data_IF_291938487470
#
_entry.id   IF_291938487470
#
_cell.length_a   1.000
_cell.length_b   1.000
_cell.length_c   1.000
_cell.angle_alpha   90.00
_cell.angle_beta   90.00
_cell.angle_gamma   90.00
#
_symmetry.space_group_name_H-M   'P 1'
#
loop_
_entity.id
_entity.type
_entity.pdbx_description
1 polymer ?
#
# COMPACT_ATOMS: atom_id res chain seq x y z
N UNK A 1 3.41 -4.99 18.05
CA UNK A 1 2.43 -5.71 18.37
C UNK A 1 3.18 -6.58 20.00
N UNK A 2 4.02 -7.08 19.53
CA UNK A 2 4.80 -8.10 21.08
C UNK A 2 5.00 -7.57 21.79
N UNK A 3 5.75 -6.06 21.82
CA UNK A 3 5.84 -5.07 22.71
C UNK A 3 4.56 -4.71 23.58
N UNK A 4 3.67 -4.34 23.36
CA UNK A 4 2.22 -4.37 23.79
C UNK A 4 1.35 -5.36 24.57
N UNK A 5 1.38 -6.55 23.89
CA UNK A 5 1.14 -7.82 24.21
C UNK A 5 1.75 -8.68 24.70
N UNK A 6 2.97 -8.54 25.12
CA UNK A 6 4.01 -9.72 25.25
C UNK A 6 4.15 -11.00 24.36
N UNK A 7 5.25 -11.71 24.43
CA UNK A 7 5.82 -12.67 23.05
C UNK A 7 5.19 -13.77 23.84
N UNK A 8 4.41 -14.33 24.78
CA UNK A 8 4.02 -15.41 25.13
C UNK A 8 2.47 -15.76 24.76
N UNK A 9 2.05 -16.30 24.67
CA UNK A 9 0.58 -16.51 24.17
C UNK A 9 0.33 -18.17 24.23
N UNK A 10 -0.50 -18.50 24.99
CA UNK A 10 -1.04 -19.83 25.07
C UNK A 10 -0.07 -21.05 25.48
N UNK A 11 0.20 -20.46 26.33
CA UNK A 11 1.99 -21.30 27.28
C UNK A 11 3.20 -21.41 25.86
N UNK A 12 2.86 -20.62 24.78
CA UNK A 12 3.95 -20.87 23.51
C UNK A 12 4.78 -19.01 23.47
N UNK A 13 5.77 -19.62 23.36
CA UNK A 13 6.69 -17.62 23.49
C UNK A 13 6.63 -17.58 21.67
N UNK A 14 6.55 -16.85 21.13
CA UNK A 14 6.58 -16.11 20.22
C UNK A 14 8.01 -15.59 19.68
N UNK A 15 8.90 -16.22 19.00
CA UNK A 15 10.33 -15.71 18.60
C UNK A 15 10.14 -15.43 16.88
N UNK A 16 11.03 -14.35 16.50
CA UNK A 16 10.61 -13.64 15.17
C UNK A 16 12.56 -13.82 14.74
N UNK A 17 12.50 -14.79 13.51
CA UNK A 17 13.63 -14.60 13.06
C UNK A 17 13.01 -13.51 11.35
N UNK A 18 14.34 -12.70 11.63
CA UNK A 18 13.75 -11.78 10.26
C UNK A 18 15.04 -11.99 9.38
N UNK A 19 14.79 -12.02 8.22
CA UNK A 19 15.70 -11.84 6.94
C UNK A 19 15.12 -11.41 6.13
N UNK A 20 16.50 -10.50 5.77
CA UNK A 20 16.23 -9.16 4.48
C UNK A 20 16.50 -10.28 3.20
N UNK A 21 15.35 -10.06 2.20
CA UNK A 21 15.41 -11.00 0.78
C UNK A 21 15.69 -9.66 -0.11
N UNK A 22 15.87 -8.72 0.50
CA UNK A 22 16.12 -7.35 -0.54
C UNK A 22 15.24 -7.48 -1.95
N UNK A 23 13.91 -7.23 -1.78
CA UNK A 23 13.08 -7.56 -2.91
C UNK A 23 13.18 -8.82 -3.98
N UNK A 24 14.26 -9.34 -3.61
CA UNK A 24 14.92 -9.98 -4.55
C UNK A 24 14.08 -12.14 -4.81
N UNK A 25 12.97 -12.58 -5.29
CA UNK A 25 12.16 -13.58 -5.28
C UNK A 25 13.02 -14.88 -5.37
N UNK A 26 14.50 -14.82 -5.69
CA UNK A 26 14.96 -15.90 -5.81
C UNK A 26 15.86 -16.09 -4.01
N UNK A 27 15.97 -14.99 -3.75
CA UNK A 27 16.67 -14.98 -2.14
C UNK A 27 15.24 -15.65 -0.97
N UNK A 28 14.39 -14.70 -1.41
CA UNK A 28 12.94 -15.12 -1.01
C UNK A 28 12.64 -16.87 -0.64
N UNK A 29 12.85 -17.14 -1.72
CA UNK A 29 12.90 -19.10 -2.14
C UNK A 29 13.56 -19.68 -1.13
N UNK A 30 15.34 -18.97 -1.16
CA UNK A 30 16.76 -19.74 -0.59
C UNK A 30 16.33 -19.41 1.02
N UNK A 31 15.79 -18.06 1.89
CA UNK A 31 15.35 -17.97 2.81
C UNK A 31 14.27 -18.92 3.34
N UNK A 32 12.92 -19.12 2.77
CA UNK A 32 11.94 -19.73 3.13
C UNK A 32 12.44 -21.16 3.49
N UNK A 33 13.26 -22.09 2.52
CA UNK A 33 13.82 -23.26 2.59
C UNK A 33 14.27 -23.05 4.10
N UNK A 34 15.29 -22.36 3.71
CA UNK A 34 16.08 -22.24 5.13
C UNK A 34 15.68 -22.18 6.48
N UNK A 35 14.37 -21.40 6.78
CA UNK A 35 13.36 -21.20 7.31
C UNK A 35 12.66 -22.54 8.07
N UNK A 36 12.16 -23.41 6.87
CA UNK A 36 11.23 -24.26 6.91
C UNK A 36 12.46 -25.77 7.42
N UNK A 37 13.03 -25.74 6.39
CA UNK A 37 14.25 -27.20 6.69
C UNK A 37 15.17 -26.93 7.93
N UNK A 38 15.60 -25.57 8.10
CA UNK A 38 16.75 -25.23 8.91
C UNK A 38 16.43 -24.89 10.65
N UNK A 39 15.95 -23.82 10.16
CA UNK A 39 14.68 -23.56 11.63
C UNK A 39 13.66 -23.80 12.06
N UNK A 40 13.00 -24.45 10.82
CA UNK A 40 11.85 -25.22 11.82
C UNK A 40 10.84 -24.77 11.68
N UNK A 41 10.93 -23.67 11.24
CA UNK A 41 9.69 -22.41 11.73
C UNK A 41 8.43 -23.15 11.79
N UNK A 42 7.01 -22.41 12.44
CA UNK A 42 5.77 -22.85 12.39
C UNK A 42 5.37 -22.11 10.89
N UNK A 43 5.81 -21.02 10.98
CA UNK A 43 5.00 -19.73 9.79
C UNK A 43 5.68 -19.12 9.23
N UNK A 44 5.77 -18.95 8.12
CA UNK A 44 6.64 -18.01 7.18
C UNK A 44 5.66 -17.09 6.99
N UNK A 45 6.56 -15.58 7.29
CA UNK A 45 6.69 -14.44 6.68
C UNK A 45 6.56 -13.85 5.03
N UNK A 46 5.76 -13.37 4.31
CA UNK A 46 6.43 -12.99 3.01
C UNK A 46 5.89 -11.87 2.92
N UNK A 47 6.93 -10.86 2.31
CA UNK A 47 6.63 -9.38 1.55
C UNK A 47 5.61 -9.17 0.72
N UNK A 48 5.96 -8.70 -0.50
CA UNK A 48 5.95 -8.33 -1.57
C UNK A 48 5.06 -9.75 -2.62
N UNK A 49 4.23 -9.26 -3.60
CA UNK A 49 3.97 -10.68 -4.41
C UNK A 49 4.92 -11.07 -5.06
N UNK A 50 6.01 -11.12 -5.60
CA UNK A 50 7.02 -12.21 -6.23
C UNK A 50 7.68 -12.88 -5.02
N UNK A 51 7.78 -12.43 -3.82
CA UNK A 51 8.26 -13.92 -2.75
C UNK A 51 7.35 -14.17 -2.25
N UNK A 52 6.04 -13.74 -2.50
CA UNK A 52 4.73 -14.59 -1.77
C UNK A 52 5.37 -15.38 -3.14
N UNK A 53 4.92 -15.23 -4.72
CA UNK A 53 5.09 -16.21 -5.69
C UNK A 53 6.11 -17.02 -5.62
N UNK A 54 7.45 -17.19 -5.76
CA UNK A 54 8.34 -17.88 -5.14
C UNK A 54 8.23 -18.65 -4.07
N UNK A 55 8.21 -18.72 -3.15
CA UNK A 55 7.87 -19.26 -1.54
C UNK A 55 6.27 -20.22 -1.91
N UNK A 56 5.52 -19.47 -2.56
CA UNK A 56 3.94 -20.32 -2.65
C UNK A 56 4.19 -22.10 -2.87
N UNK A 57 5.02 -22.71 -3.38
CA UNK A 57 5.18 -24.40 -4.04
C UNK A 57 6.05 -24.72 -2.63
N UNK A 58 6.67 -24.08 -1.89
CA UNK A 58 7.65 -24.49 -0.71
C UNK A 58 6.60 -24.33 0.27
N UNK A 59 6.01 -23.65 0.38
CA UNK A 59 4.48 -23.62 1.37
C UNK A 59 3.30 -24.60 1.24
N UNK A 60 3.45 -25.24 0.28
CA UNK A 60 2.51 -25.87 -0.46
C UNK A 60 2.94 -27.24 -0.30
N UNK A 61 4.67 -27.58 -0.62
CA UNK A 61 5.06 -28.70 -0.10
C UNK A 61 5.30 -29.07 1.13
N UNK A 62 5.62 -27.99 1.89
CA UNK A 62 6.05 -28.66 3.10
C UNK A 62 4.73 -28.22 4.16
N UNK A 63 3.13 -27.71 4.08
CA UNK A 63 2.19 -27.39 4.21
C UNK A 63 2.51 -26.88 5.31
N UNK A 64 3.14 -25.19 5.13
CA UNK A 64 3.76 -25.05 5.93
C UNK A 64 2.51 -23.27 6.17
N UNK A 65 2.21 -22.98 7.00
CA UNK A 65 1.28 -21.60 7.00
C UNK A 65 2.28 -20.89 6.88
N UNK A 66 1.58 -19.63 5.79
CA UNK A 66 2.58 -18.30 5.04
C UNK A 66 2.03 -17.22 5.28
N UNK A 67 2.15 -16.37 5.60
CA UNK A 67 1.23 -14.48 6.30
C UNK A 67 1.95 -13.86 4.71
N UNK A 68 1.21 -13.32 3.78
CA UNK A 68 1.61 -12.32 3.11
C UNK A 68 1.34 -11.21 3.31
N UNK A 69 1.98 -10.35 3.82
CA UNK A 69 2.44 -9.06 4.46
C UNK A 69 2.03 -7.51 3.52
N UNK A 70 2.42 -7.97 2.59
CA UNK A 70 2.73 -6.45 1.65
C UNK A 70 2.06 -6.68 0.25
N UNK A 71 1.59 -7.83 -0.04
CA UNK A 71 0.92 -8.12 -1.26
C UNK A 71 -0.34 -7.16 -1.71
N UNK A 72 -0.24 -6.60 -3.20
CA UNK A 72 -1.74 -6.20 -3.23
C UNK A 72 -2.48 -6.85 -4.67
N UNK A 73 -2.03 -7.86 -4.93
CA UNK A 73 -2.47 -8.40 -6.19
C UNK A 73 -3.66 -9.81 -5.43
N UNK A 74 -4.60 -9.82 -5.97
CA UNK A 74 -5.68 -10.87 -5.41
C UNK A 74 -5.28 -12.61 -5.77
N UNK A 75 -4.63 -12.97 -6.64
CA UNK A 75 -4.55 -14.00 -7.14
C UNK A 75 -3.55 -14.33 -6.30
N UNK A 76 -2.92 -13.76 -5.23
CA UNK A 76 -2.02 -14.18 -4.21
C UNK A 76 -2.29 -15.78 -3.40
N UNK A 77 -3.67 -15.06 -2.69
CA UNK A 77 -4.10 -15.95 -1.81
C UNK A 77 -4.53 -17.62 -2.47
N UNK A 78 -4.78 -17.59 -3.96
CA UNK A 78 -4.84 -18.88 -4.82
C UNK A 78 -3.40 -19.22 -4.95
N UNK A 79 -2.56 -19.08 -5.08
CA UNK A 79 -1.32 -19.69 -5.68
C UNK A 79 -1.06 -20.90 -4.39
N UNK A 80 -1.31 -20.98 -3.40
CA UNK A 80 -1.41 -22.24 -2.36
C UNK A 80 -2.35 -22.20 -1.45
N UNK A 81 -3.06 -23.32 -1.11
CA UNK A 81 -4.12 -23.15 0.11
C UNK A 81 -3.01 -22.89 1.61
N UNK A 82 -1.97 -22.88 1.91
CA UNK A 82 -1.28 -22.36 3.13
C UNK A 82 -0.47 -20.92 2.96
N UNK A 83 -1.31 -19.93 1.83
CA UNK A 83 -1.15 -18.50 1.66
C UNK A 83 -2.41 -18.04 2.61
N UNK A 84 -1.90 -16.98 3.19
CA UNK A 84 -2.88 -15.97 3.73
C UNK A 84 -2.42 -14.72 3.80
N UNK A 85 -3.32 -13.61 3.00
CA UNK A 85 -3.00 -12.55 2.84
C UNK A 85 -3.59 -11.29 4.05
N UNK A 86 -2.62 -10.71 4.95
CA UNK A 86 -3.36 -9.83 5.75
C UNK A 86 -3.37 -7.93 4.88
N UNK A 87 -2.79 -7.84 3.92
CA UNK A 87 -2.66 -6.92 2.84
C UNK A 87 -3.85 -6.77 2.05
N UNK A 88 -3.70 -5.33 1.56
CA UNK A 88 -4.86 -4.90 0.26
C UNK A 88 -5.48 -5.60 -0.31
N UNK A 89 -6.95 -5.20 -0.08
CA UNK A 89 -8.00 -5.75 -0.91
C UNK A 89 -9.10 -5.09 -1.19
N UNK A 90 -9.64 -3.80 -0.40
CA UNK A 90 -10.08 -3.25 -0.65
C UNK A 90 -9.26 -1.22 -1.30
N UNK A 91 -9.82 -0.70 -2.22
CA UNK A 91 -8.59 0.21 -2.05
C UNK A 91 -8.30 1.57 -1.31
N UNK A 92 -7.29 1.77 -0.79
CA UNK A 92 -6.50 3.08 0.15
C UNK A 92 -6.41 3.99 -0.38
N UNK A 93 -6.03 4.88 0.37
CA UNK A 93 -5.46 6.21 0.09
C UNK A 93 -4.40 6.59 -0.60
N UNK A 94 -3.19 4.89 -1.03
CA UNK A 94 -1.92 4.84 -1.35
C UNK A 94 -2.72 4.58 -3.27
N UNK A 95 -3.69 3.70 -3.23
CA UNK A 95 -4.03 3.31 -4.81
C UNK A 95 -5.01 4.32 -5.47
N UNK A 96 -5.67 5.43 -4.17
CA UNK A 96 -6.14 6.46 -5.17
C UNK A 96 -5.26 8.00 -5.12
N UNK A 97 -3.83 8.07 -4.89
CA UNK A 97 -2.96 8.58 -5.32
C UNK A 97 -2.77 8.05 -6.48
N UNK A 98 -2.10 6.62 -6.91
CA UNK A 98 -1.71 6.36 -8.01
C UNK A 98 -2.74 6.55 -9.53
N UNK A 99 -3.98 5.97 -9.00
CA UNK A 99 -5.26 6.65 -9.64
C UNK A 99 -5.25 8.01 -10.44
N UNK A 100 -4.84 8.83 -9.39
CA UNK A 100 -4.74 10.38 -9.25
C UNK A 100 -3.76 10.88 -10.52
N UNK A 101 -2.50 10.24 -9.93
CA UNK A 101 -1.46 10.41 -10.52
C UNK A 101 -1.07 10.06 -12.32
N UNK A 102 -1.96 9.06 -12.68
CA UNK A 102 -2.23 8.71 -13.72
C UNK A 102 -3.28 9.86 -14.87
N UNK A 103 -5.01 9.93 -13.91
CA UNK A 103 -5.18 10.56 -14.28
C UNK A 103 -4.52 12.48 -14.76
N UNK A 104 -3.43 12.63 -14.02
CA UNK A 104 -3.29 13.95 -14.38
C UNK A 104 -2.07 13.98 -15.45
N UNK A 105 -1.30 12.38 -15.46
CA UNK A 105 -0.30 12.55 -17.11
C UNK A 105 -1.21 12.49 -17.85
N UNK A 106 -2.28 11.59 -18.29
CA UNK A 106 -3.13 11.56 -19.15
C UNK A 106 -3.70 13.15 -19.77
N UNK A 107 -4.09 13.88 -18.28
CA UNK A 107 -5.07 14.99 -18.75
C UNK A 107 -3.74 16.26 -19.15
N UNK A 108 -2.94 15.54 -18.82
CA UNK A 108 -1.97 16.95 -19.10
C UNK A 108 -1.09 16.73 -20.62
N UNK A 109 -0.66 14.82 -20.95
CA UNK A 109 -0.32 14.63 -22.37
C UNK A 109 -1.70 15.25 -23.17
N UNK A 110 -2.84 15.07 -23.35
CA UNK A 110 -4.35 15.45 -24.11
C UNK A 110 -4.40 16.93 -24.50
N UNK A 111 -3.65 17.71 -23.26
CA UNK A 111 -3.68 19.11 -23.22
C UNK A 111 -2.77 19.75 -23.85
N UNK A 112 -1.32 19.26 -23.78
CA UNK A 112 -0.43 19.47 -24.67
C UNK A 112 -0.39 19.13 -25.85
N UNK A 113 -1.32 18.12 -26.52
CA UNK A 113 -1.51 17.47 -27.94
C UNK A 113 -0.53 16.62 -28.17
N UNK A 114 0.24 15.97 -26.88
CA UNK A 114 0.99 14.94 -26.89
C UNK A 114 2.61 14.99 -26.92
N UNK A 115 2.83 16.17 -26.87
CA UNK A 115 3.74 16.91 -26.38
C UNK A 115 4.46 16.01 -24.79
N UNK A 116 5.64 15.76 -25.06
CA UNK A 116 6.56 14.65 -23.99
C UNK A 116 7.62 15.63 -22.86
N UNK A 117 7.52 16.97 -23.77
CA UNK A 117 8.95 17.32 -23.01
C UNK A 117 8.20 18.05 -21.30
N UNK A 118 9.27 18.43 -20.55
CA UNK A 118 8.87 18.26 -19.09
C UNK A 118 8.16 19.74 -19.12
N UNK A 119 8.84 20.84 -19.78
CA UNK A 119 7.99 21.86 -19.37
C UNK A 119 7.17 22.04 -19.85
N UNK A 120 6.55 21.97 -21.02
CA UNK A 120 5.26 22.01 -21.57
C UNK A 120 3.86 20.75 -20.57
N UNK A 121 4.50 19.81 -20.09
CA UNK A 121 3.95 18.92 -19.41
C UNK A 121 3.67 19.66 -17.83
N UNK A 122 4.77 19.95 -17.30
CA UNK A 122 4.59 20.85 -15.73
C UNK A 122 3.57 21.80 -16.25
N UNK A 123 3.84 22.85 -17.02
CA UNK A 123 2.73 24.07 -17.22
C UNK A 123 1.42 23.20 -17.67
N UNK A 124 1.18 21.91 -18.74
CA UNK A 124 0.00 21.87 -18.84
C UNK A 124 -0.90 21.05 -16.99
N UNK A 125 -0.44 20.52 -16.37
CA UNK A 125 -0.84 19.89 -15.05
C UNK A 125 -0.80 20.90 -13.94
N UNK A 126 -0.06 22.23 -13.95
CA UNK A 126 0.04 23.52 -12.91
C UNK A 126 -1.66 23.88 -12.94
N UNK A 127 -2.59 24.06 -11.87
CA UNK A 127 -3.87 24.48 -11.58
C UNK A 127 -4.71 23.57 -11.86
N UNK A 128 -4.52 22.20 -12.76
CA UNK A 128 -5.59 21.09 -12.98
C UNK A 128 -6.48 21.06 -12.16
N UNK A 129 -7.50 20.88 -12.48
CA UNK A 129 -8.60 20.00 -11.34
C UNK A 129 -9.52 19.33 -11.58
N UNK A 130 -9.98 18.09 -11.31
CA UNK A 130 -10.70 17.14 -11.50
C UNK A 130 -11.68 16.43 -9.94
N UNK A 131 -12.30 15.65 -10.34
CA UNK A 131 -13.14 15.08 -9.79
C UNK A 131 -12.31 13.81 -9.42
N UNK A 132 -12.04 13.58 -8.11
CA UNK A 132 -11.05 12.03 -7.98
C UNK A 132 -12.31 11.57 -6.93
N UNK A 133 -11.87 9.96 -6.70
CA UNK A 133 -12.56 9.35 -5.83
C UNK A 133 -12.34 9.39 -4.27
N UNK A 134 -11.83 10.60 -4.28
CA UNK A 134 -11.55 11.47 -2.40
C UNK A 134 -12.41 12.62 -2.87
N UNK A 135 -13.10 13.13 -3.29
CA UNK A 135 -13.47 14.19 -3.43
C UNK A 135 -12.76 15.22 -4.85
N UNK A 136 -13.20 16.44 -4.75
CA UNK A 136 -12.35 17.56 -5.66
C UNK A 136 -11.13 17.81 -5.33
N UNK A 137 -10.28 17.58 -6.29
CA UNK A 137 -9.18 17.90 -6.16
C UNK A 137 -8.20 18.90 -7.07
N UNK A 138 -7.45 19.56 -6.73
CA UNK A 138 -6.46 20.28 -7.84
C UNK A 138 -4.73 20.66 -7.42
N UNK A 139 -4.44 20.82 -8.35
CA UNK A 139 -2.58 20.84 -8.31
C UNK A 139 -2.21 22.39 -8.67
N UNK A 140 -2.00 22.40 -7.15
CA UNK A 140 -1.20 24.15 -6.70
C UNK A 140 -0.37 24.93 -7.91
N UNK A 141 -0.90 26.00 -9.02
CA UNK A 141 -0.06 26.33 -9.58
C UNK A 141 1.38 26.79 -9.55
N UNK A 142 1.56 27.60 -8.25
CA UNK A 142 2.77 27.62 -7.06
C UNK A 142 3.52 26.75 -6.65
N UNK A 143 3.30 25.72 -5.97
CA UNK A 143 3.72 25.03 -5.16
C UNK A 143 3.79 23.84 -6.03
N UNK A 144 3.06 23.30 -7.00
CA UNK A 144 2.77 22.20 -7.52
C UNK A 144 2.59 21.13 -6.87
N UNK A 145 1.95 21.15 -5.44
CA UNK A 145 1.40 20.45 -4.58
C UNK A 145 0.16 19.66 -4.49
N UNK A 146 -0.99 19.01 -3.97
CA UNK A 146 -2.24 18.80 -3.91
C UNK A 146 -3.27 19.79 -3.10
N UNK A 147 -4.30 20.24 -4.05
CA UNK A 147 -5.09 20.96 -3.02
C UNK A 147 -6.33 19.75 -3.04
N UNK A 148 -6.81 19.39 -1.48
CA UNK A 148 -7.97 18.49 -1.37
C UNK A 148 -8.77 18.77 -0.45
N UNK A 149 -10.09 18.20 0.01
CA UNK A 149 -10.66 17.83 1.15
C UNK A 149 -9.89 17.42 2.39
N UNK A 150 -9.89 17.47 3.78
CA UNK A 150 -9.49 16.85 4.70
C UNK A 150 -10.46 16.57 5.39
N UNK A 151 -10.62 15.30 5.60
CA UNK A 151 -11.80 14.60 6.43
C UNK A 151 -11.79 14.18 7.67
N UNK A 152 -12.57 14.23 8.88
CA UNK A 152 -12.71 14.09 10.28
C UNK A 152 -12.72 12.44 10.06
N UNK A 153 -12.50 11.63 10.72
CA UNK A 153 -13.30 10.03 10.50
C UNK A 153 -13.24 9.68 11.34
N UNK A 154 -13.73 9.16 11.99
CA UNK A 154 -14.47 7.62 13.29
C UNK A 154 -14.30 6.01 12.55
N UNK A 155 -13.91 5.60 13.33
CA UNK A 155 -13.64 4.04 12.76
C UNK A 155 -14.96 3.68 13.81
N UNK A 156 -16.14 3.23 12.48
CA UNK A 156 -17.46 2.46 12.98
C UNK A 156 -17.40 1.18 11.81
N UNK A 157 -18.14 0.37 12.62
CA UNK A 157 -18.62 -1.26 12.22
C UNK A 157 -19.87 -0.59 11.27
N UNK A 158 -19.69 -1.09 9.93
CA UNK A 158 -20.81 -1.20 8.90
C UNK A 158 -20.80 -2.71 7.69
N UNK A 159 -21.94 -3.07 8.45
CA UNK A 159 -22.11 -4.14 7.13
C UNK A 159 -21.46 -5.34 7.75
N UNK A 160 -20.79 -5.57 9.10
CA UNK A 160 -19.83 -6.52 9.85
C UNK A 160 -18.80 -6.49 9.45
N UNK A 161 -18.11 -5.22 8.86
CA UNK A 161 -16.67 -4.44 8.37
C UNK A 161 -16.80 -3.08 9.35
N UNK A 162 -15.17 -3.08 9.47
CA UNK A 162 -14.39 -1.57 9.63
C UNK A 162 -14.50 -0.45 8.74
N UNK A 163 -15.21 0.65 8.94
CA UNK A 163 -14.58 1.47 8.05
C UNK A 163 -14.47 3.01 9.06
N UNK A 164 -13.78 3.74 8.01
CA UNK A 164 -13.48 4.95 8.34
C UNK A 164 -14.94 6.36 7.78
N UNK A 165 -15.90 6.50 8.73
CA UNK A 165 -16.90 7.69 8.74
C UNK A 165 -16.60 8.80 8.18
N UNK A 166 -16.66 9.34 7.62
CA UNK A 166 -16.04 11.14 7.65
C UNK A 166 -17.51 11.79 8.09
N UNK A 167 -17.03 12.49 9.86
CA UNK A 167 -17.74 12.85 10.07
C UNK A 167 -17.67 14.84 9.54
N UNK A 168 -16.64 15.40 9.39
CA UNK A 168 -16.72 16.68 8.84
C UNK A 168 -15.53 16.94 8.13
N UNK A 169 -16.08 17.78 7.10
CA UNK A 169 -14.83 18.12 5.74
C UNK A 169 -14.97 19.37 5.88
N UNK A 170 -12.89 19.43 5.93
CA UNK A 170 -12.28 20.95 5.48
C UNK A 170 -12.34 20.70 4.06
N UNK A 171 -12.54 21.89 3.42
CA UNK A 171 -12.21 22.21 2.14
C UNK A 171 -11.29 22.51 1.13
N UNK A 172 -10.83 21.93 0.72
CA UNK A 172 -9.53 22.82 -0.45
C UNK A 172 -8.43 22.96 0.57
N UNK A 173 -8.11 22.31 0.92
CA UNK A 173 -6.84 22.75 1.87
C UNK A 173 -5.37 22.33 1.46
N UNK A 174 -4.95 23.57 1.78
CA UNK A 174 -3.50 23.68 1.37
C UNK A 174 -2.54 22.95 1.90
N UNK A 175 -1.05 22.50 1.56
CA UNK A 175 -0.02 22.31 2.27
C UNK A 175 0.13 23.41 3.31
N UNK A 176 -0.13 23.43 4.66
CA UNK A 176 0.19 24.18 5.50
C UNK A 176 1.79 24.37 5.79
N UNK A 177 2.52 23.73 5.77
CA UNK A 177 3.89 23.95 5.55
C UNK A 177 4.26 24.78 4.68
N UNK A 178 4.07 24.92 3.54
CA UNK A 178 4.27 25.81 2.53
C UNK A 178 3.32 27.30 2.12
N UNK A 179 2.36 27.09 3.10
CA UNK A 179 1.52 28.67 2.94
C UNK A 179 2.32 29.26 4.15
N UNK A 180 2.76 28.34 5.10
CA UNK A 180 3.20 29.58 6.63
C UNK A 180 4.60 30.07 6.29
N UNK A 181 4.83 29.47 5.45
CA UNK A 181 6.84 29.74 4.49
C UNK A 181 6.18 31.14 3.32
N UNK A 182 5.10 31.74 3.62
CA UNK A 182 4.89 33.12 2.79
C UNK A 182 4.95 34.14 3.80
N UNK A 183 4.80 34.48 4.81
CA UNK A 183 4.72 35.61 5.94
C UNK A 183 5.78 35.98 5.89
#
# INVERSE_FOLDING_TARGET
YMQLHGSTVAGKKIELIVKDDGGVPDNSKRIAQELIVGEKVAVVGAGITPSAFAIAPLATQAKIATVVMVSGTSVVAERSPYLVRTSFYRPNFISVGCYDGMHVIYEALKKTGGKTDGDALVAAMKGMKWESPRGPISIDPETRDIIQNIYVRKVEKVGGELYNIELATFETVKDPLKVAKKK
#
